data_IF_811069896332
#
_entry.id   IF_811069896332
#
_cell.length_a   1.000
_cell.length_b   1.000
_cell.length_c   1.000
_cell.angle_alpha   90.00
_cell.angle_beta   90.00
_cell.angle_gamma   90.00
#
_symmetry.space_group_name_H-M   'P 1'
#
loop_
_entity.id
_entity.type
_entity.pdbx_description
1 polymer ?
#
# COMPACT_ATOMS: atom_id res chain seq x y z
N UNK A 1 0.96 -17.34 -5.12
CA UNK A 1 1.34 -17.35 -4.30
C UNK A 1 2.03 -16.44 -4.00
N UNK A 2 2.94 -16.07 -2.96
CA UNK A 2 3.81 -15.49 -2.47
C UNK A 2 4.88 -15.04 -3.27
N UNK A 3 5.45 -15.64 -4.14
CA UNK A 3 6.44 -15.11 -5.23
C UNK A 3 5.80 -13.95 -6.47
N UNK A 4 4.24 -14.57 -7.04
CA UNK A 4 3.21 -13.93 -8.03
C UNK A 4 3.18 -12.60 -7.24
N UNK A 5 2.62 -12.58 -6.34
CA UNK A 5 2.44 -11.34 -5.38
C UNK A 5 4.11 -10.11 -5.26
N UNK A 6 5.16 -10.87 -5.45
CA UNK A 6 5.88 -10.54 -5.14
C UNK A 6 6.48 -9.49 -6.34
N UNK A 7 6.06 -10.24 -7.53
CA UNK A 7 6.55 -9.92 -9.07
C UNK A 7 5.62 -9.03 -8.66
N UNK A 8 4.35 -8.78 -9.14
CA UNK A 8 3.36 -7.94 -8.86
C UNK A 8 3.98 -6.67 -7.81
N UNK A 9 4.18 -6.71 -7.20
CA UNK A 9 4.79 -5.55 -6.29
C UNK A 9 5.97 -4.48 -6.76
N UNK A 10 6.57 -5.79 -7.45
CA UNK A 10 8.01 -5.30 -8.74
C UNK A 10 7.25 -4.65 -9.83
N UNK A 11 6.47 -5.06 -10.89
CA UNK A 11 5.86 -4.11 -11.59
C UNK A 11 5.35 -3.20 -10.97
N UNK A 12 4.56 -2.67 -10.30
CA UNK A 12 3.96 -1.67 -9.49
C UNK A 12 5.08 -1.27 -9.61
N UNK A 13 6.04 -1.09 -8.73
CA UNK A 13 6.92 0.05 -8.88
C UNK A 13 8.00 0.51 -9.63
N UNK A 14 7.65 -0.29 -10.54
CA UNK A 14 8.38 0.19 -11.81
C UNK A 14 7.37 0.70 -12.78
N UNK A 15 6.22 0.73 -12.43
CA UNK A 15 5.06 1.77 -12.82
C UNK A 15 5.01 3.11 -12.11
N UNK A 16 5.36 3.12 -11.08
CA UNK A 16 5.20 4.48 -10.38
C UNK A 16 6.78 5.08 -10.42
N UNK A 17 7.74 4.51 -10.47
CA UNK A 17 8.97 5.30 -10.92
C UNK A 17 8.88 5.74 -12.27
N UNK A 18 7.73 5.72 -13.41
CA UNK A 18 7.53 6.10 -14.52
C UNK A 18 6.54 7.07 -14.16
N UNK A 19 5.98 6.99 -13.20
CA UNK A 19 5.01 8.30 -12.75
C UNK A 19 3.26 7.38 -13.40
N UNK A 20 3.53 6.83 -13.49
CA UNK A 20 1.98 5.61 -14.10
C UNK A 20 1.50 5.07 -12.70
N UNK A 21 1.15 5.56 -11.73
CA UNK A 21 0.41 5.66 -10.50
C UNK A 21 -0.95 4.72 -10.98
N UNK A 22 -2.06 5.34 -11.45
CA UNK A 22 -3.05 4.53 -11.97
C UNK A 22 -2.80 3.05 -12.58
N UNK A 23 -1.68 3.20 -13.62
CA UNK A 23 -1.37 1.65 -13.68
C UNK A 23 -1.08 0.67 -12.66
N UNK A 24 0.07 1.26 -11.40
CA UNK A 24 0.54 0.36 -10.53
C UNK A 24 -0.77 -0.35 -9.76
N UNK A 25 -1.40 1.18 -9.17
CA UNK A 25 -3.27 0.26 -8.38
C UNK A 25 -3.84 -0.68 -9.17
N UNK A 26 -4.05 -0.62 -10.20
CA UNK A 26 -4.52 -1.88 -10.90
C UNK A 26 -4.56 -2.73 -10.85
N UNK A 27 -2.64 -3.03 -11.21
CA UNK A 27 -1.63 -4.02 -11.37
C UNK A 27 -1.98 -4.69 -10.07
N UNK A 28 -1.92 -3.68 -8.84
CA UNK A 28 -2.15 -4.53 -7.04
C UNK A 28 -3.33 -5.01 -6.99
N UNK A 29 -4.52 -4.43 -7.89
CA UNK A 29 -5.65 -4.88 -7.64
C UNK A 29 -6.03 -6.69 -8.07
N UNK A 30 -5.24 -7.36 -8.74
CA UNK A 30 -5.07 -8.55 -8.90
C UNK A 30 -4.74 -9.52 -7.58
N UNK A 31 -4.25 -8.69 -6.49
CA UNK A 31 -3.57 -9.86 -5.59
C UNK A 31 -4.56 -9.24 -4.39
N UNK A 32 -4.37 -11.14 -3.34
CA UNK A 32 -5.64 -10.61 -2.21
C UNK A 32 -5.60 -9.71 -1.24
N UNK A 33 -6.56 -8.53 -1.45
CA UNK A 33 -6.49 -7.49 -0.81
C UNK A 33 -7.47 -7.48 0.13
N UNK A 34 -7.76 -8.86 1.06
CA UNK A 34 -8.55 -9.05 2.09
C UNK A 34 -7.84 -7.99 3.17
N UNK A 35 -8.75 -6.77 3.83
CA UNK A 35 -7.54 -6.45 4.88
C UNK A 35 -8.00 -6.91 6.04
N UNK A 36 -8.23 -8.01 6.51
CA UNK A 36 -8.37 -8.97 7.73
C UNK A 36 -7.18 -9.63 7.24
N UNK A 37 -6.35 -9.99 6.41
CA UNK A 37 -5.28 -10.41 6.72
C UNK A 37 -4.10 -9.74 7.44
N UNK A 38 -3.12 -10.39 7.72
CA UNK A 38 -2.08 -10.35 9.04
C UNK A 38 -0.70 -10.70 8.33
N UNK A 39 0.20 -10.31 9.19
CA UNK A 39 1.73 -10.31 8.75
C UNK A 39 2.65 -9.94 8.23
N UNK A 40 3.97 -9.96 7.80
CA UNK A 40 5.04 -8.92 6.79
C UNK A 40 3.97 -9.10 5.38
N UNK A 41 3.88 -10.33 4.53
CA UNK A 41 3.80 -10.18 3.71
C UNK A 41 2.37 -9.32 3.10
N UNK A 42 1.54 -9.73 4.01
CA UNK A 42 0.13 -8.73 3.97
C UNK A 42 0.57 -7.27 4.13
N UNK A 43 1.43 -7.21 5.15
CA UNK A 43 1.58 -5.90 5.71
C UNK A 43 2.21 -4.83 4.34
N UNK A 44 3.51 -5.52 3.44
CA UNK A 44 3.95 -5.15 2.34
C UNK A 44 3.31 -4.84 1.26
N UNK A 45 2.09 -5.60 0.85
CA UNK A 45 1.60 -5.61 -0.22
C UNK A 45 0.50 -4.47 0.10
N UNK A 46 0.13 -4.28 1.22
CA UNK A 46 -1.09 -3.41 1.49
C UNK A 46 -0.29 -1.42 1.73
N UNK A 47 0.54 -1.47 2.10
CA UNK A 47 1.78 -0.77 2.15
C UNK A 47 2.26 0.13 0.51
N UNK A 48 2.48 -1.13 -0.15
CA UNK A 48 2.92 -0.63 -1.91
C UNK A 48 1.59 0.18 -2.46
N UNK A 49 0.40 -1.08 -1.96
CA UNK A 49 -0.73 -0.68 -2.80
C UNK A 49 -1.32 1.31 -2.32
N UNK A 50 -0.71 1.12 -1.05
CA UNK A 50 -1.53 2.32 -0.32
C UNK A 50 -0.25 3.62 -1.30
N UNK A 51 0.72 3.32 -1.22
CA UNK A 51 1.43 4.22 -2.05
C UNK A 51 1.16 5.00 -3.19
N UNK A 52 0.80 3.32 -4.23
CA UNK A 52 0.05 3.71 -5.66
C UNK A 52 -1.07 4.48 -5.43
N UNK A 53 -2.09 4.39 -4.38
CA UNK A 53 -2.99 5.13 -4.29
C UNK A 53 -2.93 6.65 -3.87
N UNK A 54 -1.90 6.92 -3.52
CA UNK A 54 -1.37 7.92 -2.69
C UNK A 54 -0.56 9.16 -4.08
N UNK A 55 0.51 8.38 -4.80
CA UNK A 55 0.49 8.88 -6.31
C UNK A 55 -0.61 9.35 -7.17
N UNK A 56 -1.96 8.38 -7.39
CA UNK A 56 -2.89 8.37 -8.02
C UNK A 56 -3.85 9.67 -7.41
N UNK A 57 -3.12 10.06 -6.24
CA UNK A 57 -4.07 11.14 -5.83
C UNK A 57 -5.71 10.94 -5.08
N UNK A 58 -5.95 9.57 -4.97
CA UNK A 58 -6.33 8.85 -4.11
C UNK A 58 -6.04 8.95 -2.84
N UNK A 59 -6.20 10.21 -1.79
CA UNK A 59 -5.45 10.25 -0.78
C UNK A 59 -6.45 9.55 0.41
N UNK A 60 -7.69 9.62 0.42
CA UNK A 60 -8.39 9.19 1.27
C UNK A 60 -8.25 7.34 1.36
N UNK A 61 -8.32 6.63 0.37
CA UNK A 61 -8.11 5.70 0.29
C UNK A 61 -6.92 5.00 0.13
N UNK A 62 -5.43 5.89 0.17
CA UNK A 62 -4.23 5.84 0.65
C UNK A 62 -4.06 5.73 2.11
N UNK A 63 -4.80 6.59 2.60
CA UNK A 63 -4.67 6.56 4.28
C UNK A 63 -5.91 5.09 4.72
N UNK A 64 -6.86 4.75 4.55
CA UNK A 64 -7.07 3.57 4.21
C UNK A 64 -6.13 2.29 4.78
N UNK A 65 -5.40 2.14 3.46
CA UNK A 65 -4.37 1.36 2.85
C UNK A 65 -3.12 1.24 4.26
N UNK A 66 -3.08 2.59 4.12
CA UNK A 66 -1.46 2.62 5.58
C UNK A 66 -2.47 2.10 6.92
N UNK A 67 -3.15 2.09 6.93
CA UNK A 67 -4.07 2.07 8.74
C UNK A 67 -4.08 0.30 8.43
N UNK A 68 -4.64 -0.56 7.30
CA UNK A 68 -4.50 -1.97 6.75
C UNK A 68 -3.10 -2.05 7.25
N UNK A 69 -1.99 -1.92 6.41
CA UNK A 69 -0.65 -2.34 6.23
C UNK A 69 0.06 -1.90 7.76
N UNK A 70 -0.62 -0.78 8.75
CA UNK A 70 -0.04 -0.96 10.08
C UNK A 70 -0.80 -2.19 10.84
N UNK A 71 -2.13 -2.15 10.54
CA UNK A 71 -2.73 -3.03 11.29
C UNK A 71 -2.21 -5.05 11.18
N UNK A 72 -2.11 -4.97 9.86
CA UNK A 72 -1.14 -6.49 9.90
C UNK A 72 0.21 -6.68 10.05
N UNK A 73 0.76 -5.03 9.95
CA UNK A 73 2.56 -5.36 10.19
C UNK A 73 3.00 -5.25 12.01
N UNK A 74 2.54 -6.68 12.41
CA UNK A 74 2.80 -6.93 13.58
C UNK A 74 4.41 -6.45 14.49
N UNK A 75 5.12 -7.04 13.35
CA UNK A 75 6.34 -6.50 14.07
C UNK A 75 6.71 -5.08 13.69
N UNK A 76 6.28 -4.05 12.95
CA UNK A 76 6.86 -2.78 12.71
C UNK A 76 7.94 -2.82 11.78
N UNK A 77 7.77 -4.01 10.69
CA UNK A 77 8.75 -3.80 9.57
C UNK A 77 8.49 -2.99 8.38
N UNK A 78 7.69 -2.29 8.51
CA UNK A 78 6.96 -0.71 7.46
C UNK A 78 6.81 0.29 8.35
N UNK A 79 7.15 1.60 7.57
CA UNK A 79 6.56 2.83 8.33
C UNK A 79 5.17 3.30 8.35
N UNK A 80 4.42 2.38 8.29
CA UNK A 80 2.79 2.52 7.61
C UNK A 80 2.50 3.37 9.15
N UNK A 81 2.38 3.20 10.39
CA UNK A 81 2.05 4.23 11.01
C UNK A 81 2.48 5.03 10.96
N UNK A 82 3.46 5.81 10.98
CA UNK A 82 4.18 7.17 10.32
C UNK A 82 3.28 7.55 9.32
N UNK A 83 3.27 7.05 8.41
CA UNK A 83 2.45 7.55 7.39
C UNK A 83 1.38 7.48 7.75
N UNK A 84 0.46 6.87 8.55
CA UNK A 84 -0.89 7.10 8.79
C UNK A 84 -1.32 8.58 9.81
N UNK A 85 0.19 8.52 9.94
CA UNK A 85 0.21 10.08 11.02
C UNK A 85 0.35 11.43 10.01
N UNK A 86 0.99 10.93 9.25
CA UNK A 86 1.64 12.14 8.09
C UNK A 86 0.02 12.65 7.67
N UNK A 87 -0.27 11.32 6.97
CA UNK A 87 -1.91 12.02 5.98
C UNK A 87 -3.26 12.29 7.12
N UNK A 88 -3.06 11.72 8.23
CA UNK A 88 -4.44 12.43 9.18
C UNK A 88 -3.46 13.79 9.93
N UNK A 89 -2.64 14.29 9.41
CA UNK A 89 -2.32 15.71 10.22
C UNK A 89 -2.59 16.16 9.00
N UNK A 90 -2.31 16.15 7.61
CA UNK A 90 -2.96 16.77 6.67
C UNK A 90 -3.62 16.87 6.44
N UNK A 91 -4.70 15.68 6.73
CA UNK A 91 -6.60 15.74 6.55
C UNK A 91 -6.34 17.06 7.86
N UNK A 92 -6.69 16.92 9.09
CA UNK A 92 -7.09 17.93 10.24
C UNK A 92 -6.55 19.36 9.62
N UNK A 93 -6.36 20.30 8.64
CA UNK A 93 -5.97 21.35 7.98
C UNK A 93 -7.35 21.14 7.46
#
# INVERSE_FOLDING_TARGET
>A
GDDRTELRMVEAGARMDLGEYDKAVVTLQAEDLDPARRGFHAARLFYVYAEALLGAERRDDALTWFLNAAAADEDEFTDAEERVAELSADSAE
#
